data_IF_754119932957
#
_entry.id   IF_754119932957
#
_cell.length_a   1.000
_cell.length_b   1.000
_cell.length_c   1.000
_cell.angle_alpha   90.00
_cell.angle_beta   90.00
_cell.angle_gamma   90.00
#
_symmetry.space_group_name_H-M   'P 1'
#
loop_
_entity.id
_entity.type
_entity.pdbx_description
1 polymer ?
#
# COMPACT_ATOMS: atom_id res chain seq x y z
N UNK A 1 -24.88 7.16 -5.19
CA UNK A 1 -24.02 6.31 -4.10
C UNK A 1 -22.86 6.10 -4.57
N UNK A 2 -21.70 6.26 -3.78
CA UNK A 2 -20.08 5.82 -4.20
C UNK A 2 -19.06 6.45 -3.28
N UNK A 3 -18.90 5.76 -2.27
CA UNK A 3 -17.90 5.46 -1.25
C UNK A 3 -16.99 4.64 -1.09
N UNK A 4 -17.08 3.86 -1.79
CA UNK A 4 -16.79 2.74 -2.04
C UNK A 4 -15.14 2.53 -2.43
N UNK A 5 -14.20 2.03 -1.76
CA UNK A 5 -12.59 1.97 -1.82
C UNK A 5 -12.45 1.28 -3.48
N UNK A 6 -11.94 1.09 -3.98
CA UNK A 6 -11.28 0.17 -5.43
C UNK A 6 -9.92 0.37 -5.15
N UNK A 7 -9.72 -1.47 -5.18
CA UNK A 7 -8.29 -1.39 -5.16
C UNK A 7 -7.81 -2.30 -6.51
N UNK A 8 -7.03 -1.38 -7.28
CA UNK A 8 -6.39 -2.40 -8.48
C UNK A 8 -5.05 -2.77 -8.74
N UNK A 9 -5.25 -4.28 -8.46
CA UNK A 9 -3.39 -4.68 -8.65
C UNK A 9 -3.67 -4.42 -10.13
N UNK A 10 -1.90 -4.29 -10.27
CA UNK A 10 -1.78 -4.70 -11.66
C UNK A 10 -0.06 -5.35 -11.75
N UNK A 11 0.01 -6.49 -11.94
CA UNK A 11 1.48 -6.98 -11.86
C UNK A 11 1.70 -6.33 -13.65
N UNK A 12 2.98 -5.09 -13.41
CA UNK A 12 3.84 -5.42 -14.17
C UNK A 12 4.56 -6.39 -15.18
N UNK A 13 4.38 -6.82 -16.40
CA UNK A 13 4.58 -8.18 -17.15
C UNK A 13 6.46 -7.83 -16.97
N UNK A 14 7.31 -6.84 -17.19
CA UNK A 14 8.02 -6.86 -17.26
C UNK A 14 9.27 -6.19 -16.18
N UNK A 15 8.87 -5.84 -14.73
CA UNK A 15 9.32 -4.99 -13.92
C UNK A 15 8.45 -6.46 -12.71
N UNK A 16 9.74 -6.61 -12.19
CA UNK A 16 9.42 -7.95 -10.95
C UNK A 16 8.68 -7.03 -9.66
N UNK A 17 7.67 -6.22 -10.23
CA UNK A 17 7.27 -5.23 -9.38
C UNK A 17 5.67 -5.00 -9.25
N UNK A 18 5.09 -5.49 -8.17
CA UNK A 18 3.87 -5.63 -8.31
C UNK A 18 3.10 -4.30 -7.76
N UNK A 19 2.19 -3.55 -8.72
CA UNK A 19 1.81 -2.41 -8.38
C UNK A 19 -0.09 -2.57 -7.89
N UNK A 20 0.10 -2.01 -6.73
CA UNK A 20 -1.30 -1.72 -6.06
C UNK A 20 -1.86 -0.50 -6.42
N UNK A 21 -2.94 -0.05 -6.87
CA UNK A 21 -3.61 0.98 -6.95
C UNK A 21 -4.76 1.41 -5.83
N UNK A 22 -4.69 2.26 -5.66
CA UNK A 22 -5.37 2.74 -4.16
C UNK A 22 -6.27 3.85 -4.61
N UNK A 23 -7.54 3.80 -4.53
CA UNK A 23 -8.57 4.98 -4.71
C UNK A 23 -10.01 5.19 -4.33
N UNK A 24 -9.77 6.33 -3.26
CA UNK A 24 -10.98 6.36 -2.38
C UNK A 24 -10.31 6.55 -0.81
N UNK A 25 -11.11 6.66 -0.08
CA UNK A 25 -10.68 6.33 1.73
C UNK A 25 -10.10 4.98 1.99
N UNK A 26 -8.88 4.86 2.21
CA UNK A 26 -8.18 3.95 3.14
C UNK A 26 -8.22 4.01 4.59
N UNK A 27 -9.57 3.39 5.08
CA UNK A 27 -10.34 3.39 6.50
C UNK A 27 -10.13 1.92 6.90
N UNK A 28 -10.54 1.39 7.87
CA UNK A 28 -10.53 0.20 8.57
C UNK A 28 -11.56 -0.90 7.77
N UNK A 29 -12.26 -0.35 7.07
CA UNK A 29 -13.04 -1.47 6.32
C UNK A 29 -12.28 -1.67 5.17
N UNK A 30 -11.04 -1.25 4.76
CA UNK A 30 -10.85 -1.25 3.01
C UNK A 30 -9.51 -2.09 3.61
N UNK A 31 -8.96 -2.25 5.30
CA UNK A 31 -7.84 -2.92 5.13
C UNK A 31 -7.78 -4.12 4.97
N UNK A 32 -8.93 -5.36 5.07
CA UNK A 32 -8.36 -6.45 5.42
C UNK A 32 -8.52 -6.85 3.77
N UNK A 33 -9.40 -6.00 3.12
CA UNK A 33 -9.40 -5.86 1.34
C UNK A 33 -7.85 -5.83 0.60
N UNK A 34 -7.22 -4.80 1.31
CA UNK A 34 -6.12 -4.25 1.31
C UNK A 34 -4.92 -5.22 1.41
N UNK A 35 -5.25 -5.93 2.53
CA UNK A 35 -4.00 -7.16 3.17
C UNK A 35 -4.02 -8.38 1.80
N UNK A 36 -5.54 -8.78 1.45
CA UNK A 36 -5.89 -9.48 0.64
C UNK A 36 -4.77 -9.51 -0.22
N UNK A 37 -5.11 -8.20 -1.20
CA UNK A 37 -4.44 -7.96 -2.20
C UNK A 37 -3.10 -8.37 -2.48
N UNK A 38 -2.62 -7.93 -1.32
CA UNK A 38 -0.99 -7.16 -0.97
C UNK A 38 -0.32 -8.86 -0.95
N UNK A 39 -0.96 -9.75 -0.09
CA UNK A 39 -0.87 -10.94 0.01
C UNK A 39 -0.41 -11.78 -1.13
N UNK A 40 -2.01 -11.59 -1.68
CA UNK A 40 -2.02 -12.13 -3.56
C UNK A 40 -0.65 -11.82 -4.46
N UNK A 41 -0.06 -10.57 -4.18
CA UNK A 41 1.17 -9.91 -4.65
C UNK A 41 2.29 -10.47 -4.44
N UNK A 42 2.36 -11.11 -2.95
CA UNK A 42 3.30 -11.85 -2.32
C UNK A 42 3.60 -13.22 -2.88
N UNK A 43 2.25 -13.79 -2.84
CA UNK A 43 2.44 -14.84 -3.61
C UNK A 43 3.11 -15.31 -4.75
N UNK A 44 2.95 -14.51 -5.54
CA UNK A 44 3.86 -14.62 -6.94
C UNK A 44 4.99 -14.84 -7.14
N UNK A 45 5.57 -15.86 -7.78
CA UNK A 45 6.98 -16.05 -7.31
C UNK A 45 7.83 -15.01 -8.25
N UNK A 46 7.11 -14.54 -9.29
CA UNK A 46 8.50 -13.38 -10.15
C UNK A 46 8.17 -11.84 -9.84
N UNK A 47 7.37 -11.77 -8.17
CA UNK A 47 7.55 -10.16 -8.29
C UNK A 47 8.52 -10.47 -7.03
N UNK A 48 9.44 -9.47 -6.66
CA UNK A 48 10.39 -9.20 -5.95
C UNK A 48 9.73 -7.73 -4.89
N UNK A 49 9.25 -6.45 -5.41
CA UNK A 49 9.10 -5.41 -5.17
C UNK A 49 7.28 -5.36 -5.02
N UNK A 50 6.62 -4.59 -4.27
CA UNK A 50 5.49 -3.96 -4.10
C UNK A 50 5.51 -2.04 -4.11
N UNK A 51 4.76 -2.03 -5.15
CA UNK A 51 4.57 -0.86 -5.22
C UNK A 51 3.41 -0.37 -4.70
N UNK A 52 2.43 0.69 -3.48
CA UNK A 52 1.31 0.87 -3.28
C UNK A 52 1.54 2.52 -3.75
N UNK A 53 0.67 2.56 -4.96
CA UNK A 53 0.18 4.06 -5.47
C UNK A 53 -1.10 4.37 -4.52
N UNK A 54 -0.74 5.72 -4.16
CA UNK A 54 -1.45 6.04 -2.78
C UNK A 54 -2.19 7.57 -3.79
N UNK A 55 -1.86 7.67 -5.03
CA UNK A 55 -2.27 8.86 -5.75
C UNK A 55 -3.84 9.41 -5.84
N UNK A 56 -4.74 7.72 -5.85
CA UNK A 56 -5.83 8.10 -5.96
C UNK A 56 -6.60 8.05 -4.92
N UNK A 57 -5.96 8.10 -3.16
CA UNK A 57 -6.45 8.30 -1.96
C UNK A 57 -6.51 9.59 -1.28
N UNK A 58 -8.03 9.80 -1.07
CA UNK A 58 -8.70 10.84 -0.49
C UNK A 58 -7.94 11.63 1.10
N UNK A 59 -8.46 10.08 1.97
CA UNK A 59 -8.43 10.17 2.91
C UNK A 59 -7.77 8.78 3.64
N UNK A 60 -6.71 9.03 4.44
CA UNK A 60 -6.72 7.92 5.42
C UNK A 60 -6.68 7.85 6.85
N UNK A 61 -6.93 6.70 8.01
CA UNK A 61 -6.86 7.14 9.24
C UNK A 61 -6.22 5.68 9.83
N UNK A 62 -5.90 6.11 10.86
CA UNK A 62 -4.96 5.14 11.95
C UNK A 62 -4.80 3.61 11.91
N UNK A 63 -6.01 2.90 11.40
CA UNK A 63 -6.34 1.62 11.29
C UNK A 63 -5.62 1.48 9.42
N UNK A 64 -5.60 2.21 8.67
CA UNK A 64 -4.92 1.84 7.43
C UNK A 64 -3.75 2.10 7.45
N UNK A 65 -2.59 2.77 8.84
CA UNK A 65 -1.67 2.27 8.80
C UNK A 65 -1.43 1.32 9.59
N UNK A 66 -2.04 0.74 10.27
CA UNK A 66 -1.93 -1.07 10.81
C UNK A 66 -1.95 -1.87 9.85
N UNK A 67 -2.70 -1.61 8.88
CA UNK A 67 -2.55 -2.59 7.41
C UNK A 67 -1.89 -2.42 6.18
N UNK A 68 -0.99 -1.07 6.46
CA UNK A 68 0.39 -0.95 5.84
C UNK A 68 1.11 -1.31 6.22
N UNK A 69 1.94 -1.52 7.46
CA UNK A 69 3.02 -1.80 8.37
C UNK A 69 2.56 -3.75 8.92
N UNK A 70 1.60 -4.41 8.36
CA UNK A 70 1.16 -5.76 8.34
C UNK A 70 1.26 -6.05 7.27
N UNK A 71 1.34 -5.71 6.16
CA UNK A 71 2.03 -5.98 4.72
C UNK A 71 3.31 -5.53 4.52
N UNK A 72 3.80 -4.46 4.93
CA UNK A 72 5.25 -4.23 5.04
C UNK A 72 6.09 -5.47 5.99
N UNK A 73 5.73 -5.89 6.98
CA UNK A 73 6.05 -7.08 8.08
C UNK A 73 5.98 -8.28 6.98
N UNK A 74 4.80 -8.38 6.49
CA UNK A 74 5.09 -9.70 5.41
C UNK A 74 5.75 -9.58 4.86
N UNK A 75 5.95 -8.41 3.80
CA UNK A 75 6.82 -8.34 2.69
C UNK A 75 8.53 -8.43 2.80
N UNK A 76 8.54 -7.95 3.98
CA UNK A 76 9.95 -8.09 5.14
C UNK A 76 10.29 -9.68 5.51
N UNK A 77 9.41 -10.72 5.46
CA UNK A 77 9.77 -11.81 6.04
C UNK A 77 9.91 -12.79 4.50
N UNK A 78 9.04 -11.78 3.40
CA UNK A 78 9.76 -12.85 2.07
C UNK A 78 10.69 -12.15 1.43
N UNK A 79 11.46 -11.11 2.01
CA UNK A 79 12.51 -10.74 1.46
C UNK A 79 12.26 -9.36 0.48
N UNK A 80 10.92 -9.14 0.06
CA UNK A 80 10.61 -8.22 -0.30
C UNK A 80 10.72 -6.63 -0.14
N UNK A 81 10.39 -5.76 -0.93
CA UNK A 81 10.03 -4.59 -0.48
C UNK A 81 8.64 -3.55 -0.58
N UNK A 82 8.34 -3.17 0.05
CA UNK A 82 7.47 -1.84 0.02
C UNK A 82 7.03 -0.44 0.19
N UNK A 83 6.83 0.02 -1.11
CA UNK A 83 7.22 1.25 -1.53
C UNK A 83 5.83 2.30 -1.60
N UNK A 84 5.67 3.36 -0.92
CA UNK A 84 4.45 4.10 -1.18
C UNK A 84 4.67 4.99 -2.22
N UNK A 85 4.62 5.42 -3.50
CA UNK A 85 4.33 6.25 -4.19
C UNK A 85 2.79 7.08 -4.56
N UNK A 86 3.21 8.01 -5.02
CA UNK A 86 1.85 9.05 -5.21
C UNK A 86 1.32 9.34 -3.94
N UNK A 87 2.28 9.58 -2.67
CA UNK A 87 1.83 9.98 -1.60
C UNK A 87 1.19 11.47 -1.20
N UNK A 88 -0.14 11.70 -1.21
CA UNK A 88 -0.51 13.48 -1.01
C UNK A 88 -0.14 13.53 0.44
N UNK A 89 -0.19 14.71 0.94
CA UNK A 89 0.66 15.36 1.60
C UNK A 89 -0.26 14.92 3.13
N UNK A 90 -1.72 14.64 2.24
CA UNK A 90 -2.29 14.24 3.89
C UNK A 90 -1.61 12.84 4.69
N UNK A 91 -1.71 12.37 3.62
CA UNK A 91 -1.00 10.56 3.76
C UNK A 91 0.42 10.74 4.16
N UNK A 92 1.21 11.72 3.75
CA UNK A 92 3.11 12.36 4.06
C UNK A 92 2.81 12.44 6.14
N UNK A 93 1.95 13.51 6.51
CA UNK A 93 2.07 13.98 7.89
C UNK A 93 1.04 12.99 8.62
N UNK A 94 0.54 12.27 8.27
CA UNK A 94 -0.16 10.85 9.11
C UNK A 94 0.91 9.73 9.13
N UNK A 95 1.84 9.69 7.67
CA UNK A 95 3.20 8.77 8.36
C UNK A 95 3.94 9.44 9.21
N UNK A 96 3.86 10.50 9.03
CA UNK A 96 5.52 11.65 9.95
C UNK A 96 4.65 11.94 11.34
N UNK A 97 3.33 11.84 11.86
CA UNK A 97 2.65 12.02 13.36
C UNK A 97 2.77 10.47 13.87
N UNK A 98 2.96 9.43 12.50
CA UNK A 98 2.96 8.06 13.37
C UNK A 98 4.62 7.49 13.43
N UNK A 99 5.60 8.07 13.05
CA UNK A 99 6.83 7.99 12.68
C UNK A 99 7.28 7.16 11.83
N UNK A 100 6.59 6.75 10.90
CA UNK A 100 6.40 5.78 9.68
C UNK A 100 7.63 6.01 9.11
N UNK A 101 7.98 7.31 8.74
CA UNK A 101 8.69 7.75 7.65
C UNK A 101 10.29 6.63 7.84
N UNK A 102 10.45 5.99 8.42
CA UNK A 102 11.92 5.51 8.14
C UNK A 102 11.30 4.15 7.44
N UNK A 103 10.55 3.16 7.66
CA UNK A 103 9.76 2.14 7.83
C UNK A 103 9.19 2.25 5.89
N UNK A 104 9.25 3.01 5.51
CA UNK A 104 8.90 3.22 3.92
C UNK A 104 9.44 3.71 3.09
N UNK A 105 10.02 3.32 1.73
CA UNK A 105 10.64 4.11 0.82
C UNK A 105 9.61 5.06 0.16
N UNK A 106 9.26 6.43 0.74
CA UNK A 106 8.32 6.98 0.12
C UNK A 106 9.12 7.72 -1.17
N UNK A 107 8.47 7.68 -2.14
CA UNK A 107 9.02 8.62 -3.69
C UNK A 107 8.09 9.15 -3.72
N UNK A 108 8.29 10.66 -3.56
CA UNK A 108 6.98 12.12 -4.02
C UNK A 108 6.82 11.79 -4.99
#
# INVERSE_FOLDING_TARGET
>A
MGWAMTFKTIAAVDRQTAKINLHGTFDFSSGPQFLQCGEAALAAPHISDIEIDMGGVRSMDSSALDALLTLREKASSHNRTVTLVGCRRSVLHLLEAANLEPLFAANA
#
